data_IF_472582541612
#
_entry.id   IF_472582541612
#
_cell.length_a   1.000
_cell.length_b   1.000
_cell.length_c   1.000
_cell.angle_alpha   90.00
_cell.angle_beta   90.00
_cell.angle_gamma   90.00
#
_symmetry.space_group_name_H-M   'P 1'
#
loop_
_entity.id
_entity.type
_entity.pdbx_description
1 polymer ?
#
# COMPACT_ATOMS: atom_id res chain seq x y z
N UNK A 1 24.57 20.07 9.43
CA UNK A 1 24.97 18.95 10.58
C UNK A 1 24.50 18.17 10.69
N UNK A 2 24.59 17.10 9.86
CA UNK A 2 23.29 15.63 9.55
C UNK A 2 23.10 14.76 10.41
N UNK A 3 22.38 14.20 10.75
CA UNK A 3 22.10 13.06 11.80
C UNK A 3 21.69 11.75 10.39
N UNK A 4 22.01 10.76 10.83
CA UNK A 4 22.65 9.80 9.77
C UNK A 4 21.26 8.74 9.64
N UNK A 5 20.00 9.56 8.83
CA UNK A 5 18.83 9.00 8.17
C UNK A 5 20.06 8.22 7.25
N UNK A 6 19.41 6.32 7.83
CA UNK A 6 20.30 5.57 6.73
C UNK A 6 20.36 6.32 5.32
N UNK A 7 21.99 6.20 5.34
CA UNK A 7 21.92 6.53 3.67
C UNK A 7 21.39 5.13 2.82
N UNK A 8 20.74 5.39 1.74
CA UNK A 8 20.01 4.20 1.07
C UNK A 8 21.31 4.19 0.25
N UNK A 9 21.30 2.56 0.98
CA UNK A 9 22.80 1.81 0.61
C UNK A 9 22.65 1.59 -0.93
N UNK A 10 23.51 2.55 -1.37
CA UNK A 10 24.24 2.86 -2.86
C UNK A 10 23.03 2.37 -3.74
N UNK A 11 22.38 2.22 -4.37
CA UNK A 11 21.05 1.86 -5.09
C UNK A 11 22.47 1.58 -6.50
N UNK A 12 22.98 0.71 -6.55
CA UNK A 12 23.96 0.82 -7.75
C UNK A 12 22.72 0.18 -8.80
N UNK A 13 22.86 1.17 -10.02
CA UNK A 13 21.84 0.87 -11.28
C UNK A 13 20.49 0.98 -10.88
N UNK A 14 19.60 1.68 -10.93
CA UNK A 14 18.69 2.04 -10.77
C UNK A 14 18.59 2.73 -11.87
N UNK A 15 17.91 2.26 -13.09
CA UNK A 15 17.55 2.69 -14.37
C UNK A 15 17.74 4.55 -14.04
N UNK A 16 18.40 5.34 -14.82
CA UNK A 16 17.93 6.43 -14.29
C UNK A 16 17.01 7.35 -14.95
N UNK A 17 15.94 7.65 -14.33
CA UNK A 17 14.91 8.20 -14.36
C UNK A 17 15.40 9.66 -14.60
N UNK A 18 15.00 10.33 -16.05
CA UNK A 18 15.07 11.76 -15.51
C UNK A 18 15.34 12.21 -14.71
N UNK A 19 16.62 12.76 -14.47
CA UNK A 19 16.35 13.95 -12.95
C UNK A 19 15.64 15.34 -13.33
N UNK A 20 14.58 14.90 -12.92
CA UNK A 20 13.09 15.63 -12.43
C UNK A 20 13.40 16.47 -11.48
N UNK A 21 13.83 17.92 -12.17
CA UNK A 21 14.09 19.10 -10.65
C UNK A 21 13.34 19.11 -9.59
N UNK A 22 13.99 19.49 -8.52
CA UNK A 22 12.92 19.22 -7.40
C UNK A 22 11.81 18.98 -6.93
N UNK A 23 11.30 20.17 -7.99
CA UNK A 23 9.60 21.25 -8.02
C UNK A 23 8.95 20.10 -9.08
N UNK A 24 9.40 19.64 -10.26
CA UNK A 24 9.03 18.81 -11.22
C UNK A 24 8.56 17.69 -10.64
N UNK A 25 9.55 16.73 -9.50
CA UNK A 25 9.53 15.39 -8.77
C UNK A 25 8.18 15.97 -7.69
N UNK A 26 7.85 16.68 -7.12
CA UNK A 26 7.03 16.50 -6.52
C UNK A 26 5.74 17.53 -6.99
N UNK A 27 5.73 17.77 -8.01
CA UNK A 27 4.32 18.19 -9.28
C UNK A 27 3.83 16.42 -9.72
N UNK A 28 4.74 15.98 -10.20
CA UNK A 28 4.58 14.42 -10.47
C UNK A 28 3.75 13.46 -9.26
N UNK A 29 4.67 13.77 -7.82
CA UNK A 29 3.77 13.13 -6.57
C UNK A 29 2.51 13.54 -6.34
N UNK A 30 2.70 14.73 -6.18
CA UNK A 30 1.08 15.28 -6.48
C UNK A 30 -0.38 15.11 -7.38
N UNK A 31 0.47 14.39 -8.31
CA UNK A 31 -0.28 13.60 -9.68
C UNK A 31 -0.65 12.11 -8.82
N UNK A 32 0.26 11.62 -8.60
CA UNK A 32 -0.20 9.88 -8.31
C UNK A 32 -0.98 10.06 -7.43
N UNK A 33 -0.70 10.99 -6.06
CA UNK A 33 -1.72 11.59 -5.33
C UNK A 33 -3.21 11.17 -5.50
N UNK A 34 -2.89 12.39 -6.53
CA UNK A 34 -4.58 12.52 -6.82
C UNK A 34 -5.20 11.57 -7.13
N UNK A 35 -4.08 10.65 -8.68
CA UNK A 35 -4.90 9.48 -9.35
C UNK A 35 -5.43 8.82 -8.07
N UNK A 36 -4.41 8.32 -7.01
CA UNK A 36 -5.33 7.26 -6.13
C UNK A 36 -6.30 7.98 -5.50
N UNK A 37 -6.40 9.17 -5.35
CA UNK A 37 -7.53 9.70 -4.58
C UNK A 37 -9.10 9.56 -5.45
N UNK A 38 -8.85 9.46 -6.85
CA UNK A 38 -9.81 8.88 -7.91
C UNK A 38 -10.19 7.77 -7.85
N UNK A 39 -9.12 6.84 -7.87
CA UNK A 39 -9.01 5.76 -8.03
C UNK A 39 -9.75 4.85 -6.89
N UNK A 40 -9.50 5.96 -5.96
CA UNK A 40 -10.00 5.21 -4.12
C UNK A 40 -11.75 5.99 -4.20
N UNK A 41 -11.87 6.77 -4.77
CA UNK A 41 -13.07 7.65 -5.13
C UNK A 41 -13.71 6.35 -6.10
N UNK A 42 -13.36 6.39 -7.23
CA UNK A 42 -14.19 4.93 -8.00
C UNK A 42 -14.21 3.92 -7.66
N UNK A 43 -13.81 3.72 -6.95
CA UNK A 43 -13.79 1.93 -6.03
C UNK A 43 -14.89 2.35 -5.01
N UNK A 44 -14.80 2.98 -4.38
CA UNK A 44 -15.72 3.42 -3.35
C UNK A 44 -17.15 3.47 -4.13
N UNK A 45 -16.94 4.43 -4.94
CA UNK A 45 -18.20 4.54 -6.10
C UNK A 45 -19.17 3.22 -6.89
N UNK A 46 -18.32 2.53 -7.30
CA UNK A 46 -18.26 1.39 -8.20
C UNK A 46 -18.76 -0.10 -7.73
N UNK A 47 -18.88 -0.15 -6.73
CA UNK A 47 -18.74 -1.34 -5.27
C UNK A 47 -19.31 -0.64 -4.32
N UNK A 48 -19.76 0.49 -4.20
CA UNK A 48 -21.41 0.80 -3.11
C UNK A 48 -20.36 0.68 -1.87
N UNK A 49 -19.16 0.97 -1.65
CA UNK A 49 -18.55 0.54 -0.59
C UNK A 49 -18.79 1.90 0.58
N UNK A 50 -19.03 3.27 0.07
CA UNK A 50 -18.75 4.52 0.81
C UNK A 50 -19.92 5.09 -0.05
N UNK A 51 -20.70 5.84 0.91
CA UNK A 51 -21.74 6.93 0.65
C UNK A 51 -21.03 8.26 0.63
N UNK A 52 -21.52 8.88 -0.27
CA UNK A 52 -20.95 10.16 -1.09
C UNK A 52 -20.35 11.10 0.09
N UNK A 53 -20.49 11.32 1.18
CA UNK A 53 -19.95 11.98 2.07
C UNK A 53 -18.73 11.54 2.98
N UNK A 54 -18.48 9.66 2.64
CA UNK A 54 -18.02 9.16 3.40
C UNK A 54 -16.72 9.28 2.47
N UNK A 55 -17.35 9.13 0.99
CA UNK A 55 -15.50 9.35 0.07
C UNK A 55 -15.07 10.46 0.24
N UNK A 56 -15.72 11.25 -0.01
CA UNK A 56 -15.08 12.97 0.40
C UNK A 56 -13.55 12.52 2.16
N UNK A 57 -14.36 12.03 2.90
CA UNK A 57 -13.67 11.76 4.09
C UNK A 57 -12.32 10.81 3.49
N UNK A 58 -12.73 9.38 2.96
CA UNK A 58 -11.87 8.62 2.64
C UNK A 58 -10.53 9.39 1.76
N UNK A 59 -10.83 10.52 0.74
CA UNK A 59 -9.95 10.86 -0.35
C UNK A 59 -9.40 12.40 0.96
N UNK A 60 -9.82 12.72 1.45
CA UNK A 60 -8.85 13.60 2.55
C UNK A 60 -8.19 12.71 3.62
N UNK A 61 -8.49 11.95 4.30
CA UNK A 61 -7.60 11.18 4.93
C UNK A 61 -6.37 10.51 4.11
N UNK A 62 -6.71 9.76 3.07
CA UNK A 62 -5.61 9.57 1.92
C UNK A 62 -4.90 10.79 1.63
N UNK A 63 -5.30 11.84 0.93
CA UNK A 63 -4.40 12.90 0.45
C UNK A 63 -3.77 12.95 1.72
N UNK A 64 -4.25 13.42 3.07
CA UNK A 64 -3.82 13.79 4.01
C UNK A 64 -2.46 12.98 4.73
N UNK A 65 -2.72 12.00 4.48
CA UNK A 65 -1.57 10.77 5.00
C UNK A 65 -0.73 11.03 3.89
N UNK A 66 -0.90 10.60 2.86
CA UNK A 66 0.26 10.59 1.81
C UNK A 66 1.39 11.56 1.55
N UNK A 67 0.64 13.21 2.02
CA UNK A 67 1.31 14.25 1.92
C UNK A 67 1.76 14.16 3.42
N UNK A 68 1.54 13.48 4.39
CA UNK A 68 2.17 13.51 6.05
C UNK A 68 3.63 12.59 5.79
N UNK A 69 2.98 11.62 4.94
CA UNK A 69 4.64 10.39 5.31
C UNK A 69 5.60 10.67 4.61
N UNK A 70 6.38 10.58 5.36
CA UNK A 70 8.16 11.06 5.39
C UNK A 70 8.68 9.93 4.55
N UNK A 71 9.23 10.28 3.48
CA UNK A 71 9.49 9.16 2.57
C UNK A 71 9.10 8.47 1.28
N UNK A 72 7.77 9.14 1.11
CA UNK A 72 6.65 8.97 0.04
C UNK A 72 7.36 9.16 -1.25
N UNK A 73 8.00 7.76 -1.89
CA UNK A 73 8.64 7.85 -2.86
C UNK A 73 7.54 7.92 -3.98
N UNK A 74 8.05 8.24 -5.41
CA UNK A 74 7.52 8.08 -6.73
C UNK A 74 7.11 6.66 -7.10
N UNK A 75 8.19 5.84 -6.69
CA UNK A 75 8.00 4.54 -6.88
C UNK A 75 6.88 3.90 -5.71
N UNK A 76 6.58 4.51 -4.49
CA UNK A 76 5.49 4.35 -3.56
C UNK A 76 4.25 4.82 -3.84
N UNK A 77 4.39 5.67 -4.97
CA UNK A 77 3.07 6.39 -5.13
C UNK A 77 2.54 5.76 -6.16
N UNK A 78 3.34 5.42 -7.42
CA UNK A 78 2.79 4.06 -8.00
C UNK A 78 2.22 2.90 -7.69
N UNK A 79 2.92 2.33 -6.96
CA UNK A 79 2.73 1.21 -6.42
C UNK A 79 1.01 1.12 -5.57
N UNK A 80 1.38 2.33 -4.72
CA UNK A 80 0.02 2.80 -4.61
C UNK A 80 -1.04 2.69 -5.79
N UNK A 81 -1.33 3.67 -6.45
CA UNK A 81 -2.18 3.56 -7.54
C UNK A 81 -2.49 2.02 -8.21
N UNK A 82 -1.07 1.28 -8.57
CA UNK A 82 -1.55 -0.02 -9.10
C UNK A 82 -2.30 -1.48 -8.14
N UNK A 83 -1.91 -0.59 -6.77
CA UNK A 83 -2.70 -1.65 -5.83
C UNK A 83 -4.36 -1.24 -5.55
N UNK A 84 -4.41 -0.20 -5.70
CA UNK A 84 -5.60 0.50 -5.93
C UNK A 84 -6.35 -0.05 -7.12
N UNK A 85 -5.76 -0.22 -8.11
CA UNK A 85 -6.35 -1.38 -9.55
C UNK A 85 -6.54 -2.70 -9.46
N UNK A 86 -5.35 -3.17 -8.80
CA UNK A 86 -5.69 -4.74 -8.22
C UNK A 86 -6.54 -4.83 -7.64
N UNK A 87 -7.43 -3.71 -6.20
CA UNK A 87 -8.62 -4.06 -5.37
C UNK A 87 -9.64 -3.92 -6.76
N UNK A 88 -9.77 -3.00 -7.34
CA UNK A 88 -11.24 -2.93 -8.16
C UNK A 88 -10.79 -3.72 -8.57
N UNK A 89 -10.16 -5.20 -9.63
CA UNK A 89 -10.00 -5.70 -9.94
C UNK A 89 -10.68 -7.03 -9.20
N UNK A 90 -9.94 -7.40 -8.12
CA UNK A 90 -10.71 -8.13 -6.98
C UNK A 90 -12.27 -7.96 -6.69
N UNK A 91 -12.52 -6.55 -6.10
CA UNK A 91 -14.05 -6.54 -5.60
C UNK A 91 -14.50 -6.68 -7.02
N UNK A 92 -14.11 -6.65 -8.34
CA UNK A 92 -15.06 -7.29 -9.08
C UNK A 92 -15.15 -8.67 -9.74
N UNK A 93 -14.19 -9.49 -8.78
CA UNK A 93 -14.41 -10.56 -9.42
C UNK A 93 -15.43 -11.25 -7.78
N UNK A 94 -15.78 -10.56 -7.52
CA UNK A 94 -16.43 -11.01 -5.75
C UNK A 94 -17.52 -12.16 -6.09
N UNK A 95 -17.15 -13.37 -5.46
CA UNK A 95 -17.97 -14.76 -5.85
C UNK A 95 -18.41 -14.80 -6.86
N UNK A 96 -17.36 -14.66 -7.65
CA UNK A 96 -17.24 -15.56 -8.98
C UNK A 96 -15.68 -15.82 -9.73
N UNK A 97 -15.40 -17.28 -9.18
CA UNK A 97 -14.12 -18.01 -9.40
C UNK A 97 -14.01 -18.08 -10.81
N UNK A 98 -15.12 -18.08 -11.80
CA UNK A 98 -14.81 -18.14 -12.92
C UNK A 98 -14.66 -16.67 -14.05
N UNK A 99 -14.20 -15.89 -13.24
CA UNK A 99 -13.57 -14.55 -13.87
C UNK A 99 -12.41 -14.40 -13.43
N UNK A 100 -11.69 -15.43 -14.13
CA UNK A 100 -9.95 -15.60 -14.90
C UNK A 100 -9.07 -14.65 -15.52
N UNK A 101 -10.17 -13.59 -15.89
CA UNK A 101 -9.45 -12.83 -16.66
C UNK A 101 -8.94 -11.52 -15.79
N UNK A 102 -9.67 -11.46 -14.99
CA UNK A 102 -9.04 -10.35 -13.85
C UNK A 102 -8.51 -10.86 -13.05
N UNK A 103 -8.58 -12.20 -12.70
CA UNK A 103 -7.15 -12.86 -11.66
C UNK A 103 -5.81 -12.65 -12.64
N UNK A 104 -6.00 -13.50 -13.98
CA UNK A 104 -4.58 -13.18 -14.82
C UNK A 104 -4.03 -11.87 -14.99
N UNK A 105 -5.00 -10.58 -14.98
CA UNK A 105 -4.70 -9.15 -14.82
C UNK A 105 -3.70 -8.62 -13.65
N UNK A 106 -4.59 -9.20 -13.14
CA UNK A 106 -3.79 -9.00 -11.50
C UNK A 106 -2.47 -9.54 -11.49
N UNK A 107 -2.02 -10.57 -11.99
CA UNK A 107 -0.88 -11.55 -11.86
C UNK A 107 -0.47 -11.00 -13.10
N UNK A 108 -0.86 -10.03 -13.94
CA UNK A 108 0.47 -9.23 -14.96
C UNK A 108 0.47 -7.72 -14.11
N UNK A 109 -0.54 -6.96 -13.62
CA UNK A 109 0.44 -6.09 -12.67
C UNK A 109 0.94 -6.34 -11.33
N UNK A 110 1.05 -7.31 -11.18
CA UNK A 110 1.71 -8.01 -10.11
C UNK A 110 3.22 -8.38 -10.21
N UNK A 111 3.46 -8.91 -11.67
CA UNK A 111 4.78 -9.21 -12.38
C UNK A 111 5.36 -7.96 -13.00
N UNK A 112 4.55 -7.11 -13.19
CA UNK A 112 4.90 -5.76 -13.90
C UNK A 112 5.60 -4.91 -12.45
N UNK A 113 4.79 -4.97 -11.35
CA UNK A 113 5.52 -4.54 -10.02
C UNK A 113 6.56 -5.28 -9.48
N UNK A 114 7.01 -6.32 -9.87
CA UNK A 114 8.17 -7.59 -9.29
C UNK A 114 9.06 -7.08 -10.51
N UNK A 115 9.06 -6.39 -11.37
CA UNK A 115 10.07 -5.75 -12.45
C UNK A 115 10.67 -4.83 -11.52
N UNK A 116 10.05 -4.02 -10.63
CA UNK A 116 10.87 -2.82 -10.29
C UNK A 116 11.20 -3.37 -9.00
N UNK A 117 10.56 -3.80 -7.92
CA UNK A 117 11.52 -4.69 -6.86
C UNK A 117 10.49 -6.18 -6.39
N UNK A 118 11.43 -7.12 -6.13
CA UNK A 118 10.93 -8.51 -5.87
C UNK A 118 10.02 -8.23 -4.77
N UNK A 119 10.52 -7.17 -3.42
CA UNK A 119 9.80 -6.81 -2.24
C UNK A 119 8.14 -7.23 -2.35
N UNK A 120 7.76 -6.51 -4.01
CA UNK A 120 6.19 -6.26 -4.42
C UNK A 120 6.05 -7.56 -4.59
N UNK A 121 6.48 -8.52 -4.59
CA UNK A 121 5.82 -9.90 -4.65
C UNK A 121 5.26 -10.38 -3.27
N UNK A 122 5.59 -9.77 -2.05
CA UNK A 122 4.99 -9.93 -0.83
C UNK A 122 3.26 -9.50 -1.23
N UNK A 123 2.60 -8.99 -2.27
CA UNK A 123 1.31 -8.37 -2.53
C UNK A 123 0.53 -9.46 -2.61
N UNK A 124 1.21 -10.62 -3.34
CA UNK A 124 0.78 -11.86 -3.44
C UNK A 124 -0.39 -12.64 -2.68
N UNK A 125 0.33 -12.21 -1.25
CA UNK A 125 -0.01 -12.91 -0.36
C UNK A 125 -1.29 -11.96 0.32
N UNK A 126 -1.32 -10.92 0.23
CA UNK A 126 -2.40 -9.73 0.02
C UNK A 126 -3.42 -10.26 -0.60
N UNK A 127 -3.18 -10.59 -2.11
CA UNK A 127 -4.43 -10.43 -3.12
C UNK A 127 -4.80 -12.64 -2.71
N UNK A 128 -3.74 -13.16 -2.56
CA UNK A 128 -4.09 -14.55 -2.05
C UNK A 128 -5.82 -14.98 -0.73
N UNK A 129 -5.22 -13.57 0.29
CA UNK A 129 -6.25 -13.53 0.89
C UNK A 129 -7.35 -12.51 0.69
N UNK A 130 -7.40 -11.91 0.29
CA UNK A 130 -8.21 -10.70 -0.58
C UNK A 130 -9.07 -12.10 -1.05
N UNK A 131 -8.98 -12.76 -1.92
CA UNK A 131 -9.36 -13.83 -2.74
C UNK A 131 -10.42 -15.05 -2.09
N UNK A 132 -9.36 -15.42 -1.06
CA UNK A 132 -10.35 -15.87 -0.31
C UNK A 132 -11.16 -15.29 0.60
N UNK A 133 -11.09 -14.21 1.12
CA UNK A 133 -12.13 -13.28 1.44
C UNK A 133 -13.32 -12.92 0.95
N UNK A 134 -12.82 -12.86 -0.30
CA UNK A 134 -13.92 -12.14 -1.20
C UNK A 134 -14.93 -13.42 -2.27
N UNK A 135 -14.36 -14.68 -1.83
CA UNK A 135 -15.07 -15.99 -2.33
C UNK A 135 -14.67 -16.38 -3.24
N UNK A 136 -13.91 -15.53 -3.58
CA UNK A 136 -13.69 -16.25 -5.62
C UNK A 136 -12.34 -16.38 -5.81
N UNK A 137 -11.59 -17.34 -4.82
CA UNK A 137 -10.48 -18.42 -4.19
C UNK A 137 -10.78 -19.45 -5.29
N UNK A 138 -10.66 -19.87 -6.38
CA UNK A 138 -10.17 -21.02 -7.27
C UNK A 138 -8.98 -21.37 -7.97
N UNK A 139 -8.51 -22.43 -8.43
CA UNK A 139 -7.01 -23.01 -8.58
C UNK A 139 -7.09 -22.83 -9.66
N UNK A 140 -8.21 -22.46 -10.68
CA UNK A 140 -7.81 -21.97 -12.10
C UNK A 140 -7.15 -20.27 -12.06
N UNK A 141 -8.23 -19.74 -11.00
CA UNK A 141 -7.99 -18.49 -10.45
C UNK A 141 -6.44 -17.84 -10.41
N UNK A 142 -6.01 -18.80 -9.62
CA UNK A 142 -4.39 -19.09 -8.95
C UNK A 142 -3.90 -19.34 -10.34
N UNK A 143 -4.19 -20.36 -10.85
CA UNK A 143 -3.07 -20.33 -12.02
C UNK A 143 -2.99 -19.44 -12.95
N UNK A 144 -4.67 -18.97 -13.63
CA UNK A 144 -3.96 -17.75 -14.11
C UNK A 144 -3.64 -16.39 -13.73
N UNK A 145 -3.57 -15.93 -12.58
CA UNK A 145 -2.52 -15.09 -12.16
C UNK A 145 -0.63 -15.39 -11.60
N UNK A 146 -0.79 -16.78 -11.96
CA UNK A 146 1.01 -17.20 -11.74
C UNK A 146 1.28 -16.76 -13.08
N UNK A 147 0.23 -17.44 -14.12
CA UNK A 147 0.56 -17.26 -14.99
C UNK A 147 0.94 -15.34 -15.77
N UNK A 148 -0.36 -14.88 -15.51
CA UNK A 148 -0.16 -13.15 -15.89
C UNK A 148 1.33 -12.76 -14.83
N UNK A 149 1.48 -13.71 -14.36
CA UNK A 149 2.73 -12.77 -13.01
C UNK A 149 4.26 -13.25 -13.97
N UNK A 150 4.42 -14.99 -14.20
CA UNK A 150 5.54 -15.46 -14.85
C UNK A 150 5.50 -14.46 -16.27
N UNK A 151 4.25 -14.20 -17.12
CA UNK A 151 4.12 -13.56 -18.06
C UNK A 151 4.79 -12.27 -18.61
N UNK A 152 4.77 -11.63 -17.65
CA UNK A 152 5.67 -10.16 -17.63
C UNK A 152 6.86 -9.99 -17.55
N UNK A 153 7.53 -10.93 -16.56
CA UNK A 153 9.16 -11.31 -16.82
C UNK A 153 9.53 -11.94 -17.89
N UNK A 154 9.26 -12.97 -18.54
CA UNK A 154 9.02 -13.56 -19.50
C UNK A 154 9.67 -12.75 -20.78
N UNK A 155 8.43 -11.68 -21.26
CA UNK A 155 8.20 -11.04 -22.40
C UNK A 155 9.19 -9.81 -22.26
N UNK A 156 9.42 -9.29 -20.67
CA UNK A 156 10.41 -8.26 -20.92
C UNK A 156 12.22 -9.45 -21.37
N UNK A 157 12.06 -10.16 -20.55
CA UNK A 157 13.60 -11.18 -20.98
C UNK A 157 13.00 -11.43 -22.55
N UNK A 158 12.46 -11.83 -23.11
CA UNK A 158 12.21 -12.28 -24.66
C UNK A 158 12.69 -10.58 -25.20
N UNK A 159 12.24 -9.57 -24.87
CA UNK A 159 12.11 -8.20 -25.87
C UNK A 159 13.53 -7.68 -25.56
N UNK A 160 14.19 -8.05 -24.25
CA UNK A 160 15.90 -7.75 -23.68
C UNK A 160 16.77 -8.66 -24.75
N UNK A 161 16.06 -10.26 -24.91
CA UNK A 161 17.41 -10.96 -25.78
C UNK A 161 17.13 -10.19 -27.31
N UNK A 162 16.33 -9.83 -27.81
CA UNK A 162 15.58 -9.47 -28.89
C UNK A 162 16.80 -7.48 -29.35
N UNK A 163 16.51 -7.15 -28.20
CA UNK A 163 17.22 -5.87 -28.21
C UNK A 163 18.57 -5.85 -28.21
N UNK A 164 19.29 -6.30 -27.21
CA UNK A 164 20.80 -6.83 -26.84
C UNK A 164 20.84 -7.85 -25.88
N UNK A 165 21.72 -8.95 -26.02
CA UNK A 165 21.86 -9.84 -25.69
C UNK A 165 22.72 -9.95 -24.30
N UNK A 166 23.69 -8.37 -24.03
CA UNK A 166 24.23 -7.61 -22.75
C UNK A 166 23.21 -7.40 -22.32
N UNK A 167 22.28 -6.59 -22.85
CA UNK A 167 20.81 -6.18 -21.51
C UNK A 167 20.35 -7.12 -20.82
N UNK A 168 19.86 -7.93 -21.50
CA UNK A 168 19.42 -9.35 -20.76
C UNK A 168 20.34 -10.04 -19.41
N UNK A 169 21.55 -10.20 -19.86
CA UNK A 169 22.65 -10.71 -18.76
C UNK A 169 23.01 -9.64 -17.50
N UNK A 170 22.67 -8.50 -17.59
CA UNK A 170 22.40 -7.41 -16.81
C UNK A 170 21.08 -7.48 -16.11
N UNK A 171 19.95 -7.54 -16.54
CA UNK A 171 18.66 -8.01 -15.86
C UNK A 171 18.79 -8.98 -15.26
N UNK A 172 19.04 -9.82 -15.63
CA UNK A 172 19.42 -11.31 -14.96
C UNK A 172 20.56 -11.20 -13.99
N UNK A 173 21.26 -10.62 -13.85
CA UNK A 173 22.00 -10.19 -12.53
C UNK A 173 21.51 -9.37 -11.56
N UNK A 174 20.69 -8.58 -12.31
CA UNK A 174 20.15 -7.82 -11.51
C UNK A 174 18.48 -8.52 -10.60
N UNK A 175 17.94 -9.18 -11.44
CA UNK A 175 16.67 -10.24 -10.92
C UNK A 175 17.71 -11.55 -9.73
N UNK A 176 19.02 -11.53 -9.94
CA UNK A 176 19.63 -12.26 -8.88
C UNK A 176 19.93 -11.68 -7.96
N UNK A 177 20.47 -10.35 -7.50
CA UNK A 177 20.95 -9.56 -6.88
C UNK A 177 19.03 -9.30 -5.74
N UNK A 178 18.33 -9.28 -6.56
CA UNK A 178 17.17 -9.16 -6.14
C UNK A 178 17.11 -10.46 -4.91
N UNK A 179 16.65 -11.29 -5.41
CA UNK A 179 16.06 -12.59 -5.09
C UNK A 179 17.10 -12.70 -3.81
N UNK A 180 18.39 -12.73 -4.04
CA UNK A 180 19.27 -12.47 -2.85
C UNK A 180 18.96 -11.60 -1.47
N UNK A 181 18.74 -10.59 -2.13
CA UNK A 181 18.45 -9.75 -0.52
C UNK A 181 16.79 -9.96 -0.30
N UNK A 182 15.82 -10.46 -0.99
CA UNK A 182 14.44 -10.71 -0.60
C UNK A 182 14.65 -12.03 0.43
N UNK A 183 15.47 -12.67 0.64
CA UNK A 183 15.68 -13.56 2.16
C UNK A 183 15.92 -12.96 3.15
N UNK A 184 14.47 -13.25 3.51
CA UNK A 184 14.87 -12.62 5.36
C UNK A 184 15.77 -13.32 6.45
N UNK A 185 16.91 -13.33 5.87
CA UNK A 185 18.34 -13.64 6.73
C UNK A 185 18.71 -12.95 7.69
N UNK A 186 18.29 -12.15 8.14
CA UNK A 186 18.13 -11.15 9.61
C UNK A 186 17.48 -11.24 10.86
N UNK A 187 17.99 -10.43 11.59
CA UNK A 187 17.19 -10.20 12.99
C UNK A 187 16.39 -8.89 12.52
N UNK A 188 15.08 -8.54 12.89
CA UNK A 188 14.44 -7.36 12.13
C UNK A 188 14.46 -6.32 13.15
N UNK A 189 15.50 -5.29 12.17
CA UNK A 189 16.12 -4.20 13.15
C UNK A 189 14.90 -3.53 13.08
N UNK A 190 13.83 -2.73 13.30
CA UNK A 190 13.34 -1.75 13.55
C UNK A 190 13.51 -0.51 13.98
N UNK A 191 13.27 0.54 13.55
CA UNK A 191 13.96 1.55 14.17
C UNK A 191 13.21 1.55 15.37
N UNK A 192 13.87 3.08 16.65
CA UNK A 192 12.53 3.11 17.44
C UNK A 192 11.51 3.66 17.26
N UNK A 193 11.81 4.65 16.54
CA UNK A 193 11.03 5.71 15.76
C UNK A 193 10.20 5.07 14.94
N UNK A 194 10.30 3.73 14.36
CA UNK A 194 9.00 3.35 13.66
C UNK A 194 7.82 2.54 14.26
N UNK A 195 8.29 2.13 15.80
CA UNK A 195 7.60 1.79 16.45
C UNK A 195 6.20 2.49 16.38
N UNK A 196 5.99 3.55 17.31
CA UNK A 196 5.04 4.68 17.71
C UNK A 196 4.13 4.41 16.43
N UNK A 197 5.04 4.91 15.13
CA UNK A 197 3.90 4.39 13.63
C UNK A 197 3.28 3.69 13.66
N UNK A 198 3.83 2.31 13.75
CA UNK A 198 3.02 0.67 13.69
C UNK A 198 2.20 0.86 14.67
N UNK A 199 2.15 1.23 15.84
CA UNK A 199 1.46 1.48 16.78
C UNK A 199 0.04 2.05 16.16
N UNK A 200 0.33 3.71 16.16
CA UNK A 200 -0.58 4.37 15.59
C UNK A 200 -1.63 3.44 14.57
N UNK A 201 -0.93 3.06 13.75
CA UNK A 201 -1.61 2.66 12.22
C UNK A 201 -2.84 1.32 12.58
N UNK A 202 -2.55 0.23 13.39
CA UNK A 202 -2.65 -0.58 14.20
C UNK A 202 -3.91 0.36 15.09
N UNK A 203 -3.96 0.97 16.03
CA UNK A 203 -4.63 1.62 16.92
C UNK A 203 -5.76 2.00 15.61
N UNK A 204 -5.57 2.75 14.50
CA UNK A 204 -6.33 3.52 13.81
C UNK A 204 -7.27 2.44 12.94
N UNK A 205 -6.39 1.36 12.41
CA UNK A 205 -7.41 -0.01 12.03
C UNK A 205 -8.19 -0.56 12.70
N UNK A 206 -8.22 -0.68 14.10
CA UNK A 206 -8.71 -1.41 15.07
C UNK A 206 -9.57 -0.16 15.75
N UNK A 207 -9.66 0.89 15.47
CA UNK A 207 -10.78 1.68 16.00
C UNK A 207 -11.93 1.73 14.43
N UNK A 208 -11.23 1.88 13.00
CA UNK A 208 -12.05 2.02 12.02
C UNK A 208 -12.50 0.07 11.81
N UNK A 209 -11.99 -0.78 12.39
CA UNK A 209 -12.83 -1.97 12.99
C UNK A 209 -14.01 -1.70 13.69
N UNK A 210 -13.75 -1.25 14.72
CA UNK A 210 -15.03 -0.83 16.08
C UNK A 210 -16.16 -0.26 15.57
N UNK A 211 -15.48 0.93 14.85
CA UNK A 211 -16.69 1.83 14.00
C UNK A 211 -17.49 1.08 13.39
N UNK A 212 -16.92 0.10 12.58
CA UNK A 212 -17.60 -0.49 11.20
C UNK A 212 -19.04 -1.67 12.10
N UNK A 213 -18.35 -2.06 13.40
CA UNK A 213 -19.16 -3.03 14.30
C UNK A 213 -20.69 -3.02 14.28
N UNK A 214 -20.37 -1.65 14.55
CA UNK A 214 -22.06 -1.09 14.55
C UNK A 214 -23.04 -0.96 13.96
N UNK A 215 -22.65 -1.18 12.58
CA UNK A 215 -23.50 -1.22 10.94
C UNK A 215 -23.44 -2.76 10.61
N UNK A 216 -22.34 -3.47 10.76
CA UNK A 216 -21.93 -4.69 10.30
C UNK A 216 -23.36 -5.60 10.34
N UNK A 217 -24.15 -5.75 10.88
CA UNK A 217 -25.70 -6.26 11.09
C UNK A 217 -26.83 -5.69 9.88
N UNK A 218 -26.62 -4.57 9.68
CA UNK A 218 -27.19 -3.79 8.68
C UNK A 218 -26.81 -3.98 7.17
N UNK A 219 -25.50 -4.53 6.74
CA UNK A 219 -24.93 -4.30 5.72
C UNK A 219 -24.93 -5.37 4.97
N UNK A 220 -24.94 -5.85 3.52
CA UNK A 220 -25.25 -6.77 2.64
C UNK A 220 -23.90 -7.38 3.26
N UNK A 221 -24.06 -8.68 2.70
CA UNK A 221 -23.05 -10.08 3.00
C UNK A 221 -21.75 -9.64 1.93
N UNK A 222 -22.28 -9.16 0.99
CA UNK A 222 -21.24 -8.40 -0.38
C UNK A 222 -20.41 -7.02 0.27
N UNK A 223 -21.17 -6.37 1.07
CA UNK A 223 -20.70 -5.28 1.18
C UNK A 223 -19.43 -5.72 2.75
N UNK A 224 -19.78 -6.81 3.86
CA UNK A 224 -19.22 -7.05 5.05
C UNK A 224 -18.08 -7.77 4.32
N UNK A 225 -17.87 -8.64 3.65
CA UNK A 225 -16.57 -9.28 2.68
C UNK A 225 -15.93 -8.25 2.49
N UNK A 226 -16.23 -7.46 1.44
CA UNK A 226 -15.08 -6.18 0.92
C UNK A 226 -14.64 -5.22 1.88
N UNK A 227 -15.24 -5.08 2.98
CA UNK A 227 -14.65 -4.24 4.45
C UNK A 227 -14.03 -5.11 4.70
N UNK A 228 -14.35 -6.05 4.94
CA UNK A 228 -13.36 -7.03 5.87
C UNK A 228 -12.14 -7.63 4.73
N UNK A 229 -11.75 -7.76 3.78
CA UNK A 229 -10.81 -7.90 2.75
C UNK A 229 -10.24 -6.54 2.80
N UNK A 230 -10.55 -5.37 3.13
CA UNK A 230 -9.54 -4.17 3.20
C UNK A 230 -9.19 -4.19 4.98
N UNK A 231 -9.73 -5.13 5.84
CA UNK A 231 -9.69 -4.85 7.30
C UNK A 231 -8.20 -5.33 6.82
N UNK A 232 -8.37 -7.11 6.51
CA UNK A 232 -7.44 -7.45 6.21
C UNK A 232 -5.77 -7.68 5.99
N UNK A 233 -6.35 -6.51 4.88
CA UNK A 233 -5.11 -5.80 3.62
C UNK A 233 -3.92 -5.20 4.59
N UNK A 234 -4.75 -4.02 5.33
CA UNK A 234 -4.12 -3.29 6.50
C UNK A 234 -3.35 -3.87 7.76
N UNK A 235 -4.76 -4.83 8.38
CA UNK A 235 -3.48 -5.85 8.82
C UNK A 235 -1.91 -6.57 8.18
N UNK A 236 -2.44 -7.29 7.47
CA UNK A 236 -1.21 -8.03 6.55
C UNK A 236 -0.16 -7.06 6.07
N UNK A 237 -0.26 -5.83 5.88
CA UNK A 237 0.32 -4.95 5.20
C UNK A 237 1.84 -4.54 6.54
N UNK A 238 0.69 -4.11 7.72
CA UNK A 238 1.90 -4.18 8.80
C UNK A 238 2.69 -5.21 9.69
N UNK A 239 2.10 -6.69 9.27
CA UNK A 239 2.95 -7.57 9.46
C UNK A 239 4.18 -7.91 8.70
N UNK A 240 3.48 -7.60 6.97
CA UNK A 240 4.80 -7.71 5.78
C UNK A 240 5.46 -6.92 6.19
N UNK A 241 5.24 -5.48 6.71
CA UNK A 241 6.23 -4.35 6.87
C UNK A 241 7.38 -4.56 8.26
N UNK A 242 6.79 -5.41 9.25
CA UNK A 242 7.63 -6.10 10.29
C UNK A 242 8.52 -6.77 10.04
N UNK A 243 8.20 -8.02 8.94
CA UNK A 243 8.42 -9.49 8.37
C UNK A 243 10.10 -8.53 7.19
N UNK A 244 9.55 -7.69 6.82
CA UNK A 244 10.44 -6.67 5.67
C UNK A 244 11.05 -5.80 5.76
N UNK A 245 11.38 -4.96 6.72
CA UNK A 245 11.52 -3.89 6.81
C UNK A 245 12.62 -2.97 6.38
N UNK A 246 12.99 -3.78 5.08
CA UNK A 246 13.38 -2.95 3.98
C UNK A 246 12.47 -2.60 3.22
N UNK A 247 11.75 -3.34 2.88
CA UNK A 247 10.39 -2.39 2.24
C UNK A 247 9.25 -1.77 2.92
N UNK A 248 9.77 -1.94 4.07
CA UNK A 248 8.48 -0.54 5.03
C UNK A 248 7.94 0.88 4.24
N UNK A 249 9.33 1.61 3.11
CA UNK A 249 8.65 2.69 3.04
C UNK A 249 8.21 2.70 1.44
N UNK A 250 7.73 1.66 1.15
CA UNK A 250 6.64 0.91 0.14
C UNK A 250 5.42 0.33 0.48
N UNK A 251 5.77 -0.80 1.53
CA UNK A 251 4.18 -1.68 1.68
C UNK A 251 3.29 -0.72 2.72
N UNK A 252 4.04 0.19 3.28
CA UNK A 252 3.13 1.17 4.25
C UNK A 252 2.19 2.28 4.23
N UNK A 253 2.91 2.49 2.84
CA UNK A 253 1.71 3.33 2.43
C UNK A 253 0.76 2.14 1.66
N UNK A 254 0.35 1.53 1.51
CA UNK A 254 -0.30 0.31 1.52
C UNK A 254 -1.45 0.06 2.39
N UNK A 255 -1.01 0.39 3.10
CA UNK A 255 -2.28 0.87 4.98
C UNK A 255 -2.94 1.19 4.47
N UNK A 256 -2.75 3.13 4.22
CA UNK A 256 -3.12 3.73 3.93
C UNK A 256 -4.72 3.85 3.36
N UNK A 257 -4.79 2.87 2.36
CA UNK A 257 -5.93 2.54 1.00
C UNK A 257 -7.06 1.78 2.39
N UNK A 258 -6.45 0.86 2.89
CA UNK A 258 -7.34 -0.08 3.92
C UNK A 258 -7.91 0.62 5.12
N UNK A 259 -7.11 2.00 5.47
CA UNK A 259 -7.16 2.58 6.98
C UNK A 259 -7.76 4.24 6.29
N UNK A 260 -7.86 4.90 5.44
CA UNK A 260 -8.73 5.50 5.13
C UNK A 260 -10.24 4.81 4.38
N UNK A 261 -10.36 3.79 4.10
CA UNK A 261 -11.92 3.46 3.68
C UNK A 261 -12.37 2.96 4.71
N UNK A 262 -11.98 2.46 5.68
CA UNK A 262 -12.45 2.13 7.06
C UNK A 262 -13.01 2.72 7.90
N UNK A 263 -11.57 3.86 8.15
CA UNK A 263 -12.21 4.95 8.98
C UNK A 263 -13.26 5.73 8.67
N UNK A 264 -13.37 5.95 7.26
CA UNK A 264 -14.46 6.82 6.36
C UNK A 264 -15.87 5.99 6.76
N UNK A 265 -15.85 4.84 6.28
CA UNK A 265 -16.66 4.15 7.08
C UNK A 265 -16.95 4.12 8.80
N UNK A 266 -16.31 3.88 9.50
CA UNK A 266 -16.64 3.90 10.37
C UNK A 266 -17.05 5.31 11.27
N UNK A 267 -16.76 6.08 10.81
CA UNK A 267 -17.08 7.83 11.29
C UNK A 267 -18.00 7.88 10.66
N UNK A 268 -19.09 7.83 9.73
CA UNK A 268 -20.12 7.55 8.90
C UNK A 268 -21.55 7.11 9.52
N UNK A 269 -20.81 6.07 10.74
CA UNK A 269 -21.81 5.94 11.66
C UNK A 269 -21.87 6.82 13.03
N UNK A 270 -20.80 7.84 12.96
CA UNK A 270 -21.02 8.73 14.26
C UNK A 270 -21.78 9.70 14.07
N UNK A 271 -22.31 10.51 15.43
CA UNK A 271 -22.71 11.70 15.63
C UNK A 271 -21.63 12.79 14.71
N UNK A 272 -22.54 13.84 14.22
CA UNK A 272 -21.96 15.02 13.83
C UNK A 272 -20.89 15.75 14.48
N UNK A 273 -21.32 15.64 16.30
CA UNK A 273 -20.28 15.85 17.13
C UNK A 273 -19.06 14.98 17.20
N UNK A 274 -18.96 13.60 17.56
CA UNK A 274 -18.28 12.80 17.44
C UNK A 274 -17.32 12.98 16.41
N UNK A 275 -17.92 12.70 15.14
CA UNK A 275 -17.22 12.78 13.74
C UNK A 275 -16.50 13.56 14.42
N UNK A 276 -16.47 15.01 14.66
CA UNK A 276 -16.22 15.81 14.07
C UNK A 276 -14.39 15.82 15.11
N UNK A 277 -14.92 15.71 16.38
CA UNK A 277 -13.96 15.45 17.57
C UNK A 277 -12.71 14.46 17.25
N UNK A 278 -13.21 13.70 16.45
CA UNK A 278 -12.73 11.97 16.20
C UNK A 278 -11.41 12.47 14.77
N UNK A 279 -12.38 13.42 14.10
CA UNK A 279 -11.48 13.97 12.72
C UNK A 279 -10.56 14.73 13.39
N UNK A 280 -10.63 15.95 13.85
CA UNK A 280 -9.31 16.54 15.19
C UNK A 280 -8.25 15.51 15.72
N UNK A 281 -8.72 14.95 16.23
CA UNK A 281 -7.63 13.71 17.19
C UNK A 281 -6.93 12.96 16.10
N UNK A 282 -7.13 13.12 15.21
CA UNK A 282 -6.80 11.71 13.96
C UNK A 282 -5.62 12.82 13.33
N UNK A 283 -6.30 14.32 12.88
CA UNK A 283 -5.41 14.83 12.31
C UNK A 283 -3.92 15.87 12.96
N UNK A 284 -4.75 15.94 14.67
CA UNK A 284 -3.57 15.78 15.64
C UNK A 284 -2.58 14.49 16.27
N UNK A 285 -3.04 13.52 16.15
CA UNK A 285 -2.36 12.05 15.78
C UNK A 285 -1.09 12.46 15.05
N UNK A 286 -1.21 12.64 13.73
CA UNK A 286 -0.69 12.53 12.47
C UNK A 286 0.03 14.14 12.68
N UNK A 287 -0.05 14.66 13.05
CA UNK A 287 0.89 16.02 13.27
C UNK A 287 2.08 16.25 14.13
N UNK A 288 1.00 15.14 15.26
CA UNK A 288 2.09 14.50 16.48
C UNK A 288 3.03 13.71 15.98
N UNK A 289 2.70 12.48 15.04
CA UNK A 289 3.84 11.65 14.68
C UNK A 289 4.41 12.37 13.53
N UNK A 290 4.02 13.27 12.41
CA UNK A 290 5.16 14.32 11.30
C UNK A 290 6.20 15.19 12.58
N UNK A 291 5.77 15.23 13.17
CA UNK A 291 6.84 15.97 14.45
C UNK A 291 7.87 15.44 14.87
N UNK A 292 7.44 13.80 15.71
CA UNK A 292 8.08 13.07 16.24
C UNK A 292 9.22 12.39 15.27
N UNK A 293 9.05 12.61 13.63
CA UNK A 293 9.56 11.85 12.60
C UNK A 293 10.49 13.02 12.17
N UNK A 294 10.33 14.14 12.42
CA UNK A 294 11.04 15.33 11.76
C UNK A 294 11.96 15.47 12.96
N UNK A 295 11.68 15.73 13.97
CA UNK A 295 12.53 16.52 15.05
C UNK A 295 13.59 14.70 15.46
N UNK A 296 13.16 13.59 15.29
CA UNK A 296 14.13 12.36 15.80
C UNK A 296 13.64 12.55 17.38
N UNK A 297 13.41 10.70 17.54
CA UNK A 297 12.79 10.39 18.93
C UNK A 297 14.14 11.03 19.90
N UNK A 298 15.22 10.80 20.30
CA UNK A 298 16.41 11.55 20.89
C UNK A 298 16.18 13.08 20.93
N UNK A 299 15.56 13.88 20.63
CA UNK A 299 15.55 15.07 20.45
C UNK A 299 14.52 15.26 21.24
N UNK A 300 13.46 14.87 21.39
CA UNK A 300 12.37 14.82 21.52
C UNK A 300 12.64 14.49 23.11
N UNK A 301 12.65 13.48 23.34
CA UNK A 301 13.34 12.68 24.84
C UNK A 301 14.19 13.90 25.61
N UNK A 302 15.17 14.17 24.69
CA UNK A 302 16.14 15.40 25.46
C UNK A 302 14.99 17.02 25.79
N UNK A 303 13.98 17.72 24.63
CA UNK A 303 13.28 18.41 25.30
C UNK A 303 12.24 17.95 26.22
N UNK A 304 11.73 16.64 26.56
CA UNK A 304 11.01 16.46 27.30
C UNK A 304 11.26 16.33 29.07
N UNK A 305 12.91 15.96 29.12
CA UNK A 305 13.33 15.61 30.20
C UNK A 305 14.22 17.05 30.99
N UNK A 306 13.92 18.59 30.19
CA UNK A 306 13.49 19.58 30.80
C UNK A 306 12.43 20.04 31.42
#
# INVERSE_FOLDING_TARGET
>A
LGLPYAQPLVDAASVPLPQLGEGSARLVLLLLILVACVLLWTLGESFLLLSKVERRLACLLLGTWALAFPGLSLTAALVLDLYLLLRYLSFDAYQDPQRTQNTFYSGCLLGGLTLLRLDYASLLLVLLASFYTLRSFSLRGLLAMLFGYLLTPWLVGALLLVLSPEALTVWLGYLERQVQSFLPLGMVQLLPSQIPYLALLGLLLLLGWGGYRGRYYRESVRHRDMILSLQHDGWIFILLSLVFPRSLPVLLPMVLVSLAMTLARGMGSCSRRTARILRGLILLSLLVVMLLQRLGWERITSLLSL
#
